data_IF_506617338993
#
_entry.id   IF_506617338993
#
_cell.length_a   1.000
_cell.length_b   1.000
_cell.length_c   1.000
_cell.angle_alpha   90.00
_cell.angle_beta   90.00
_cell.angle_gamma   90.00
#
_symmetry.space_group_name_H-M   'P 1'
#
loop_
_entity.id
_entity.type
_entity.pdbx_description
1 polymer ?
#
# COMPACT_ATOMS: atom_id res chain seq x y z
N UNK A 1 -22.38 -10.20 33.46
CA UNK A 1 -23.59 -10.80 32.98
C UNK A 1 -23.17 -11.99 31.88
N UNK A 2 -22.33 -11.61 31.49
CA UNK A 2 -21.44 -12.89 30.70
C UNK A 2 -20.66 -14.39 31.57
N UNK A 3 -19.78 -13.73 32.51
CA UNK A 3 -19.12 -14.23 33.53
C UNK A 3 -20.39 -15.30 33.94
N UNK A 4 -21.67 -14.87 34.36
CA UNK A 4 -22.00 -15.06 35.36
C UNK A 4 -23.48 -16.12 34.36
N UNK A 5 -23.37 -15.78 33.39
CA UNK A 5 -24.16 -16.94 32.63
C UNK A 5 -23.48 -18.08 32.06
N UNK A 6 -22.34 -18.14 32.04
CA UNK A 6 -21.19 -19.42 31.43
C UNK A 6 -21.04 -20.22 32.71
N UNK A 7 -20.80 -19.17 33.88
CA UNK A 7 -20.44 -19.81 35.07
C UNK A 7 -21.69 -21.07 35.74
N UNK A 8 -22.17 -20.17 35.69
CA UNK A 8 -23.56 -20.92 36.11
C UNK A 8 -24.79 -20.48 35.18
N UNK A 9 -25.48 -21.47 34.51
CA UNK A 9 -26.48 -21.01 33.29
C UNK A 9 -27.73 -21.39 33.75
N UNK A 10 -28.59 -20.46 35.11
CA UNK A 10 -29.90 -20.72 35.76
C UNK A 10 -30.88 -20.09 34.49
N UNK A 11 -32.18 -20.49 34.34
CA UNK A 11 -32.79 -19.67 33.75
C UNK A 11 -32.60 -18.41 33.78
N UNK A 12 -32.48 -17.97 34.83
CA UNK A 12 -32.19 -16.14 35.59
C UNK A 12 -31.21 -15.77 34.61
N UNK A 13 -29.92 -16.67 34.86
CA UNK A 13 -28.59 -15.64 34.40
C UNK A 13 -29.00 -15.59 32.78
N UNK A 14 -28.87 -16.89 32.23
CA UNK A 14 -29.60 -16.86 30.96
C UNK A 14 -30.37 -15.59 30.46
N UNK A 15 -31.41 -15.60 30.95
CA UNK A 15 -32.31 -14.41 30.36
C UNK A 15 -31.86 -13.07 30.80
N UNK A 16 -30.87 -12.63 31.98
CA UNK A 16 -30.64 -11.42 32.29
C UNK A 16 -29.33 -11.70 30.90
N UNK A 17 -28.50 -12.11 30.27
CA UNK A 17 -27.46 -12.32 29.21
C UNK A 17 -28.37 -12.13 28.14
N UNK A 18 -29.26 -12.83 27.87
CA UNK A 18 -29.83 -12.83 26.39
C UNK A 18 -30.65 -11.61 26.09
N UNK A 19 -31.27 -11.32 26.79
CA UNK A 19 -32.16 -10.00 27.21
C UNK A 19 -30.90 -8.06 26.68
N UNK A 20 -29.70 -8.49 27.31
CA UNK A 20 -28.67 -7.26 26.73
C UNK A 20 -28.32 -7.76 25.59
N UNK A 21 -27.95 -9.10 25.28
CA UNK A 21 -27.63 -9.09 24.19
C UNK A 21 -28.37 -9.04 23.06
N UNK A 22 -29.83 -9.08 23.08
CA UNK A 22 -30.69 -8.65 22.21
C UNK A 22 -30.89 -6.99 22.21
N UNK A 23 -30.70 -6.41 22.93
CA UNK A 23 -30.71 -4.77 23.38
C UNK A 23 -29.30 -4.60 22.10
N UNK A 24 -28.26 -5.18 22.64
CA UNK A 24 -26.89 -4.39 22.19
C UNK A 24 -27.38 -4.39 20.22
N UNK A 25 -28.11 -6.33 20.18
CA UNK A 25 -27.98 -6.62 18.58
C UNK A 25 -29.09 -4.87 18.05
N UNK A 26 -30.62 -4.80 18.99
CA UNK A 26 -31.37 -3.95 18.16
C UNK A 26 -30.22 -2.52 18.49
N UNK A 27 -29.96 -2.29 19.28
CA UNK A 27 -28.89 -1.19 19.23
C UNK A 27 -28.11 -0.50 17.97
N UNK A 28 -27.30 -1.89 18.16
CA UNK A 28 -26.61 -1.97 16.74
C UNK A 28 -27.11 -2.16 14.98
N UNK A 29 -27.95 -2.48 15.08
CA UNK A 29 -29.26 -2.44 13.89
C UNK A 29 -29.36 -0.49 13.84
N UNK A 30 -30.01 -0.50 14.85
CA UNK A 30 -30.01 1.26 14.75
C UNK A 30 -29.05 2.08 14.58
N UNK A 31 -27.80 1.76 15.22
CA UNK A 31 -26.63 2.50 14.68
C UNK A 31 -26.39 1.96 13.15
N UNK A 32 -26.32 1.32 12.66
CA UNK A 32 -26.51 0.79 11.36
C UNK A 32 -27.11 1.54 10.27
N UNK A 33 -28.20 2.02 10.27
CA UNK A 33 -29.38 2.44 9.68
C UNK A 33 -29.13 4.00 10.06
N UNK A 34 -28.51 4.22 10.52
CA UNK A 34 -28.05 6.07 11.33
C UNK A 34 -27.19 6.20 10.66
N UNK A 35 -25.95 5.10 10.17
CA UNK A 35 -24.74 5.53 10.25
C UNK A 35 -24.89 5.37 8.05
N UNK A 36 -25.92 4.75 7.88
CA UNK A 36 -26.03 4.50 6.20
C UNK A 36 -26.49 5.88 5.98
N UNK A 37 -27.60 6.47 6.82
CA UNK A 37 -28.33 7.88 6.35
C UNK A 37 -27.18 8.74 6.71
N UNK A 38 -25.92 9.15 7.48
CA UNK A 38 -25.30 9.84 7.75
C UNK A 38 -24.12 9.67 6.52
N UNK A 39 -23.46 8.75 5.99
CA UNK A 39 -22.70 8.78 5.20
C UNK A 39 -23.42 9.43 3.37
N UNK A 40 -24.71 8.95 3.44
CA UNK A 40 -25.82 9.60 2.27
C UNK A 40 -25.45 11.00 2.03
N UNK A 41 -25.67 11.56 3.32
CA UNK A 41 -25.44 13.02 3.41
C UNK A 41 -24.12 13.21 3.25
N UNK A 42 -23.14 12.88 4.06
CA UNK A 42 -21.66 13.04 3.98
C UNK A 42 -20.85 12.11 3.64
N UNK A 43 -20.85 12.22 1.46
CA UNK A 43 -20.35 11.02 1.37
C UNK A 43 -19.13 11.13 1.27
N UNK A 44 -18.42 12.47 1.61
CA UNK A 44 -16.42 12.52 1.72
C UNK A 44 -15.96 11.63 3.40
N UNK A 45 -17.12 11.08 3.94
CA UNK A 45 -16.69 10.76 5.50
C UNK A 45 -16.68 9.43 4.72
N UNK A 46 -17.37 8.71 3.88
CA UNK A 46 -17.77 7.23 3.47
C UNK A 46 -16.25 6.76 2.92
N UNK A 47 -16.23 5.54 3.75
CA UNK A 47 -14.94 3.89 3.70
C UNK A 47 -15.34 4.47 1.82
N UNK A 48 -15.91 4.07 1.23
CA UNK A 48 -15.67 3.97 -0.16
C UNK A 48 -15.28 5.48 -0.43
N UNK A 49 -14.81 6.53 -0.44
CA UNK A 49 -13.56 7.26 -0.62
C UNK A 49 -12.13 7.22 -0.51
N UNK A 50 -12.29 6.32 0.25
CA UNK A 50 -10.85 5.54 1.09
C UNK A 50 -9.90 4.83 0.31
N UNK A 51 -11.36 3.39 -0.20
CA UNK A 51 -11.22 2.30 -0.61
C UNK A 51 -12.63 1.45 -1.24
N UNK A 52 -12.04 1.11 -2.65
CA UNK A 52 -13.52 0.08 -2.74
C UNK A 52 -14.22 -0.99 -2.30
N UNK A 53 -15.40 -0.70 -1.57
CA UNK A 53 -16.69 -1.85 -0.98
C UNK A 53 -16.77 -2.59 -1.89
N UNK A 54 -17.15 -2.42 -3.06
CA UNK A 54 -18.05 -3.78 -3.92
C UNK A 54 -17.12 -4.31 -4.38
N UNK A 55 -17.69 -5.53 -4.67
CA UNK A 55 -16.18 -6.45 -5.25
C UNK A 55 -15.84 -6.10 -6.46
N UNK A 56 -17.00 -5.70 -7.83
CA UNK A 56 -16.72 -5.68 -8.53
C UNK A 56 -15.62 -3.86 -9.10
N UNK A 57 -15.65 -3.30 -8.14
CA UNK A 57 -15.07 -1.64 -8.16
C UNK A 57 -13.95 -2.34 -7.48
N UNK A 58 -13.29 -3.26 -6.59
CA UNK A 58 -12.03 -3.61 -5.96
C UNK A 58 -11.61 -4.60 -7.33
N UNK A 59 -12.28 -5.17 -8.13
CA UNK A 59 -11.28 -6.00 -8.81
C UNK A 59 -10.92 -4.96 -9.96
N UNK A 60 -11.83 -3.59 -10.81
CA UNK A 60 -11.14 -3.32 -11.29
C UNK A 60 -10.07 -2.09 -10.61
N UNK A 61 -10.60 -1.66 -9.45
CA UNK A 61 -9.31 -0.75 -8.90
C UNK A 61 -7.74 -1.81 -8.84
N UNK A 62 -8.23 -2.80 -8.50
CA UNK A 62 -6.79 -3.74 -8.09
C UNK A 62 -5.87 -3.61 -10.09
N UNK A 63 -6.97 -4.01 -10.60
CA UNK A 63 -6.33 -4.14 -12.39
C UNK A 63 -5.55 -2.55 -12.79
N UNK A 64 -6.48 -1.75 -12.06
CA UNK A 64 -5.33 -0.65 -12.41
C UNK A 64 -4.01 -0.06 -11.36
N UNK A 65 -4.19 -0.34 -10.25
CA UNK A 65 -3.05 -0.60 -9.25
C UNK A 65 -2.14 -1.43 -9.57
N UNK A 66 -2.38 -2.44 -10.27
CA UNK A 66 -1.28 -3.33 -11.31
C UNK A 66 -0.57 -2.99 -12.17
N UNK A 67 -1.34 -2.29 -12.96
CA UNK A 67 -1.21 -1.86 -13.96
C UNK A 67 0.00 -0.31 -13.63
N UNK A 68 -0.26 0.09 -12.68
CA UNK A 68 0.67 1.93 -12.13
C UNK A 68 1.32 1.03 -12.11
N UNK A 69 1.76 0.06 -10.92
CA UNK A 69 3.06 -0.78 -10.59
C UNK A 69 3.55 -0.96 -11.36
N UNK A 70 3.11 -1.47 -12.69
CA UNK A 70 4.21 -1.81 -13.63
C UNK A 70 4.53 -0.63 -14.36
N UNK A 71 3.91 0.08 -14.24
CA UNK A 71 4.28 1.40 -15.17
C UNK A 71 5.31 1.89 -14.24
N UNK A 72 5.34 1.92 -12.81
CA UNK A 72 6.54 2.76 -12.40
C UNK A 72 7.72 2.05 -12.14
N UNK A 73 7.25 0.75 -12.10
CA UNK A 73 8.51 -0.38 -11.78
C UNK A 73 9.37 -0.09 -13.08
N UNK A 74 8.81 0.04 -14.39
CA UNK A 74 9.70 0.27 -15.39
C UNK A 74 10.60 1.46 -15.75
N UNK A 75 9.38 2.41 -14.89
CA UNK A 75 10.43 3.86 -14.35
C UNK A 75 11.92 3.86 -13.95
N UNK A 76 11.20 3.06 -12.22
CA UNK A 76 12.68 2.71 -11.55
C UNK A 76 13.41 2.50 -12.34
N UNK A 77 13.34 1.36 -13.45
CA UNK A 77 14.63 0.36 -13.91
C UNK A 77 15.14 1.43 -15.05
N UNK A 78 14.70 2.39 -15.31
CA UNK A 78 15.58 3.27 -16.20
C UNK A 78 16.50 4.07 -15.40
N UNK A 79 16.48 4.42 -14.43
CA UNK A 79 17.37 5.19 -13.34
C UNK A 79 17.87 3.87 -12.60
N UNK A 80 17.90 2.72 -12.51
CA UNK A 80 18.13 1.59 -11.06
C UNK A 80 18.61 0.65 -11.96
N UNK A 81 19.44 -0.12 -11.57
CA UNK A 81 19.38 -1.76 -11.73
C UNK A 81 19.34 -2.36 -10.31
N UNK A 82 19.79 -3.74 -10.22
CA UNK A 82 19.59 -4.55 -8.89
C UNK A 82 20.93 -5.17 -8.97
N UNK A 83 21.55 -5.20 -7.67
CA UNK A 83 22.66 -6.18 -7.15
C UNK A 83 21.91 -7.27 -6.44
N UNK A 84 22.50 -8.42 -6.67
CA UNK A 84 22.43 -9.73 -6.84
C UNK A 84 23.13 -10.48 -5.89
N UNK A 85 23.47 -10.56 -4.65
CA UNK A 85 24.99 -11.12 -4.21
C UNK A 85 24.33 -13.13 -3.35
N UNK A 86 25.04 -13.59 -4.15
CA UNK A 86 24.47 -14.75 -3.71
C UNK A 86 25.93 -16.04 -3.49
N UNK A 87 26.03 -17.09 -3.28
CA UNK A 87 26.67 -17.83 -3.15
C UNK A 87 26.31 -19.37 -3.63
N UNK A 88 27.09 -20.07 -4.58
CA UNK A 88 27.02 -21.51 -5.72
C UNK A 88 26.10 -22.62 -4.57
N UNK A 89 26.35 -22.59 -3.53
CA UNK A 89 25.90 -23.73 -2.26
C UNK A 89 24.35 -22.99 -1.93
N UNK A 90 24.31 -22.31 -1.90
CA UNK A 90 23.05 -21.41 -1.48
C UNK A 90 21.60 -21.88 -2.17
N UNK A 91 21.12 -22.74 -1.63
CA UNK A 91 19.71 -23.33 -2.22
C UNK A 91 18.68 -22.05 -2.16
N UNK A 92 18.60 -21.24 -1.38
CA UNK A 92 18.09 -20.40 -1.27
C UNK A 92 18.02 -19.37 -2.62
N UNK A 93 19.38 -18.90 -2.99
CA UNK A 93 19.81 -18.40 -4.47
C UNK A 93 19.45 -18.70 -5.14
N UNK A 94 19.76 -20.08 -5.67
CA UNK A 94 19.31 -20.64 -6.67
C UNK A 94 17.54 -20.04 -6.64
N UNK A 95 16.35 -20.46 -6.11
CA UNK A 95 15.27 -19.95 -6.02
C UNK A 95 15.21 -18.74 -6.02
N UNK A 96 15.89 -17.90 -5.56
CA UNK A 96 15.46 -16.24 -5.87
C UNK A 96 16.03 -16.00 -7.44
N UNK A 97 17.36 -16.82 -7.68
CA UNK A 97 17.24 -16.63 -9.26
C UNK A 97 16.72 -16.59 -10.20
N UNK A 98 15.08 -17.37 -10.21
CA UNK A 98 14.19 -17.76 -10.59
C UNK A 98 13.35 -16.53 -10.81
N UNK A 99 12.91 -16.04 -9.26
CA UNK A 99 12.21 -14.45 -8.88
C UNK A 99 12.92 -13.36 -10.11
N UNK A 100 14.48 -13.22 -9.75
CA UNK A 100 15.59 -12.55 -10.43
C UNK A 100 14.64 -12.65 -12.28
N UNK A 101 14.89 -13.19 -12.98
CA UNK A 101 14.82 -13.62 -13.80
C UNK A 101 13.81 -13.40 -14.58
N UNK A 102 12.89 -13.81 -13.78
CA UNK A 102 11.15 -13.10 -13.93
C UNK A 102 11.09 -11.70 -14.16
N UNK A 103 11.81 -10.84 -13.12
CA UNK A 103 11.75 -9.64 -13.21
C UNK A 103 12.71 -9.01 -14.20
N UNK A 104 13.57 -9.54 -14.43
CA UNK A 104 14.76 -9.35 -15.68
C UNK A 104 14.08 -9.57 -17.01
N UNK A 105 12.98 -9.98 -17.10
CA UNK A 105 12.53 -10.28 -18.25
C UNK A 105 10.84 -10.33 -18.59
N UNK A 106 10.47 -9.28 -17.37
CA UNK A 106 8.97 -8.66 -17.21
C UNK A 106 9.26 -7.06 -17.24
N UNK A 107 10.09 -6.86 -16.58
CA UNK A 107 10.14 -5.21 -15.93
C UNK A 107 11.43 -4.54 -16.79
N UNK A 108 12.29 -5.68 -18.03
CA UNK A 108 13.46 -5.14 -18.29
C UNK A 108 14.64 -4.54 -17.26
N UNK A 109 14.78 -5.10 -15.96
CA UNK A 109 16.14 -5.04 -14.98
C UNK A 109 16.77 -4.93 -15.75
N UNK A 110 18.43 -4.10 -15.60
CA UNK A 110 19.20 -4.52 -15.65
C UNK A 110 19.85 -5.20 -13.77
N UNK A 111 20.58 -6.54 -13.84
CA UNK A 111 20.80 -7.37 -12.84
C UNK A 111 22.08 -7.72 -12.72
N UNK A 112 22.96 -7.40 -12.11
CA UNK A 112 24.41 -7.41 -11.56
C UNK A 112 24.60 -8.63 -9.97
N UNK A 113 24.65 -9.76 -10.71
CA UNK A 113 24.87 -10.76 -9.97
C UNK A 113 26.17 -10.95 -9.54
N UNK A 114 26.77 -10.81 -7.72
CA UNK A 114 28.03 -10.69 -7.41
C UNK A 114 28.10 -12.38 -6.74
N UNK A 115 28.94 -12.89 -6.99
CA UNK A 115 28.94 -14.21 -6.19
C UNK A 115 30.32 -13.93 -5.03
N UNK A 116 29.61 -14.22 -3.94
CA UNK A 116 30.46 -14.07 -2.63
C UNK A 116 31.67 -15.20 -2.28
N UNK A 117 31.54 -16.49 -3.12
CA UNK A 117 32.76 -17.88 -3.16
C UNK A 117 33.05 -18.21 -4.85
N UNK A 118 32.85 -16.81 -5.48
CA UNK A 118 33.40 -16.84 -6.83
C UNK A 118 33.26 -17.72 -8.02
N UNK A 119 31.81 -18.51 -7.63
CA UNK A 119 31.42 -19.82 -8.36
C UNK A 119 30.18 -19.50 -8.80
N UNK A 120 29.50 -20.07 -10.17
CA UNK A 120 28.30 -19.84 -10.27
C UNK A 120 26.65 -20.95 -9.82
N UNK A 121 26.22 -20.10 -9.71
CA UNK A 121 24.91 -20.44 -9.66
C UNK A 121 25.04 -22.23 -10.49
N UNK A 122 24.50 -23.59 -9.66
CA UNK A 122 24.28 -24.59 -10.76
C UNK A 122 22.88 -24.78 -11.21
N UNK A 123 21.83 -23.98 -11.11
CA UNK A 123 20.89 -23.98 -11.96
C UNK A 123 20.95 -23.34 -13.11
N UNK A 124 22.09 -22.80 -13.34
CA UNK A 124 22.49 -22.30 -14.78
C UNK A 124 22.21 -20.96 -15.00
N UNK A 125 21.70 -20.13 -14.37
CA UNK A 125 20.99 -18.76 -14.17
C UNK A 125 22.50 -17.77 -13.68
N UNK A 126 22.44 -16.32 -13.74
CA UNK A 126 23.60 -16.11 -13.88
C UNK A 126 24.98 -15.88 -13.67
N UNK A 127 25.20 -16.69 -14.88
CA UNK A 127 26.68 -17.36 -15.04
C UNK A 127 27.47 -16.07 -15.34
N UNK A 128 27.46 -15.23 -15.78
CA UNK A 128 28.13 -14.31 -15.65
C UNK A 128 27.93 -12.96 -14.74
N UNK A 129 28.46 -13.46 -13.74
CA UNK A 129 28.83 -13.11 -12.69
C UNK A 129 30.01 -11.89 -11.82
N UNK A 130 29.98 -11.31 -11.20
CA UNK A 130 31.06 -10.07 -10.66
C UNK A 130 31.45 -10.59 -9.47
N UNK A 131 32.69 -11.00 -9.23
CA UNK A 131 33.37 -11.32 -7.52
C UNK A 131 33.63 -9.78 -6.62
N UNK A 132 33.23 -9.96 -5.59
CA UNK A 132 33.42 -8.41 -4.55
C UNK A 132 34.40 -7.84 -4.29
N UNK A 133 35.09 -6.97 -4.96
CA UNK A 133 36.21 -6.20 -4.19
C UNK A 133 36.28 -5.81 -3.22
N UNK A 134 36.94 -5.29 -2.39
CA UNK A 134 36.95 -4.54 -0.95
C UNK A 134 36.42 -3.35 -0.68
N UNK A 135 36.14 -2.75 -1.69
CA UNK A 135 35.21 -1.61 -1.58
C UNK A 135 33.55 -1.96 -1.86
N UNK A 136 33.06 -2.88 -2.54
CA UNK A 136 32.07 -3.34 -2.40
C UNK A 136 31.58 -3.99 -1.35
N UNK A 137 32.56 -4.91 -0.63
CA UNK A 137 32.54 -5.76 0.58
C UNK A 137 32.13 -4.36 1.76
N UNK A 138 33.31 -3.37 1.79
CA UNK A 138 33.26 -2.55 2.76
C UNK A 138 31.64 -1.91 2.43
N UNK A 139 31.15 -1.17 1.66
CA UNK A 139 29.84 -0.91 1.24
C UNK A 139 28.71 -1.21 1.56
N UNK A 140 28.74 -2.85 0.90
CA UNK A 140 27.35 -3.52 1.58
C UNK A 140 27.51 -4.33 2.24
N UNK A 141 28.32 -4.22 3.01
CA UNK A 141 28.67 -5.26 4.35
C UNK A 141 27.45 -6.32 4.16
N UNK A 142 27.53 -7.21 3.35
CA UNK A 142 27.05 -8.09 2.91
C UNK A 142 27.76 -9.15 4.03
N UNK A 143 26.21 -9.67 4.94
CA UNK A 143 26.43 -11.26 6.09
C UNK A 143 25.58 -12.18 5.37
N UNK A 144 24.76 -12.22 4.77
CA UNK A 144 24.21 -13.00 4.70
C UNK A 144 23.56 -13.28 3.10
N UNK A 145 23.15 -14.18 2.41
CA UNK A 145 22.83 -14.66 0.84
C UNK A 145 21.50 -15.24 1.15
N UNK A 146 20.28 -15.15 0.09
CA UNK A 146 20.21 -14.18 -1.10
C UNK A 146 20.07 -12.50 -0.50
N UNK A 147 20.76 -11.98 -0.88
CA UNK A 147 20.66 -10.65 -0.65
C UNK A 147 21.24 -9.36 -1.75
N UNK A 148 19.59 -8.40 -1.62
CA UNK A 148 19.21 -7.80 -3.06
C UNK A 148 19.63 -6.04 -2.87
N UNK A 149 19.71 -5.44 -3.64
CA UNK A 149 20.13 -4.29 -3.46
C UNK A 149 19.69 -3.51 -4.53
N UNK A 150 18.77 -2.06 -4.35
CA UNK A 150 18.75 -1.85 -5.11
C UNK A 150 19.19 -0.10 -5.65
N UNK A 151 20.02 -0.03 -6.77
CA UNK A 151 20.94 1.01 -6.75
C UNK A 151 20.90 2.05 -7.82
N UNK A 152 21.23 3.07 -7.69
CA UNK A 152 20.72 3.81 -8.88
C UNK A 152 21.93 3.97 -10.26
N UNK A 153 21.68 4.03 -11.48
CA UNK A 153 22.41 4.03 -12.14
C UNK A 153 23.92 5.39 -12.44
N UNK A 154 23.72 6.17 -11.50
CA UNK A 154 24.48 7.46 -11.50
C UNK A 154 25.31 6.45 -10.31
N UNK A 155 25.34 5.54 -9.72
CA UNK A 155 26.31 5.17 -8.26
C UNK A 155 25.97 5.57 -6.94
N UNK A 156 24.76 7.03 -6.89
CA UNK A 156 24.61 7.87 -6.35
C UNK A 156 24.47 7.34 -4.80
N UNK A 157 23.24 6.04 -4.93
CA UNK A 157 22.66 6.14 -3.86
C UNK A 157 22.48 4.25 -4.04
N UNK A 158 22.02 3.55 -2.83
CA UNK A 158 22.28 1.85 -2.83
C UNK A 158 21.32 2.02 -1.88
N UNK A 159 20.01 1.15 -1.64
CA UNK A 159 19.20 0.35 -0.55
C UNK A 159 18.84 -0.65 -1.12
N UNK A 160 18.98 -1.44 0.49
CA UNK A 160 18.89 -3.35 0.49
C UNK A 160 17.25 -3.36 0.97
N UNK A 161 16.83 -3.99 -0.07
CA UNK A 161 15.86 -4.79 -0.69
C UNK A 161 15.13 -5.85 0.44
N UNK A 162 16.16 -6.64 0.20
CA UNK A 162 15.92 -8.04 0.83
C UNK A 162 17.27 -8.90 1.32
N UNK A 163 17.56 -9.36 2.74
CA UNK A 163 18.37 -10.33 3.12
C UNK A 163 17.75 -11.36 3.20
N UNK A 164 17.64 -12.45 2.51
CA UNK A 164 17.01 -13.61 2.46
C UNK A 164 16.22 -13.84 1.25
N UNK A 165 15.30 -14.46 0.87
CA UNK A 165 14.84 -15.01 -0.29
C UNK A 165 13.21 -14.32 -0.20
N UNK A 166 12.79 -14.08 -0.97
CA UNK A 166 11.40 -13.26 -0.68
C UNK A 166 10.43 -13.57 -2.13
N UNK A 167 9.72 -13.15 -2.04
CA UNK A 167 8.44 -13.31 -3.55
C UNK A 167 8.25 -12.16 -4.24
N UNK A 168 7.97 -12.37 -5.44
CA UNK A 168 8.23 -11.62 -6.34
C UNK A 168 7.13 -10.32 -6.42
N UNK A 169 6.09 -10.40 -5.61
CA UNK A 169 5.33 -9.60 -5.06
C UNK A 169 6.14 -8.54 -4.04
N UNK A 170 6.63 -8.61 -3.01
CA UNK A 170 7.04 -8.77 -1.99
C UNK A 170 8.55 -7.74 -2.14
N UNK A 171 9.43 -8.19 -3.29
CA UNK A 171 10.11 -7.84 -4.22
C UNK A 171 9.94 -6.33 -5.02
N UNK A 172 8.61 -6.87 -5.57
CA UNK A 172 8.24 -5.31 -6.24
C UNK A 172 7.76 -4.49 -5.51
N UNK A 173 7.14 -4.77 -3.79
CA UNK A 173 6.74 -3.52 -3.41
C UNK A 173 7.59 -3.10 -2.36
N UNK A 174 8.67 -3.60 -2.14
CA UNK A 174 9.66 -3.25 -1.64
C UNK A 174 10.45 -2.43 -2.33
N UNK A 175 10.65 -2.77 -3.68
CA UNK A 175 11.48 -1.79 -4.29
C UNK A 175 11.37 -0.41 -4.69
N UNK A 176 9.46 -0.39 -4.79
CA UNK A 176 8.29 0.61 -4.94
C UNK A 176 9.08 1.88 -3.42
N UNK A 177 8.94 1.29 -2.58
CA UNK A 177 9.26 1.72 -1.31
C UNK A 177 10.61 2.93 -1.44
N UNK A 178 11.36 1.80 -1.54
CA UNK A 178 12.76 2.01 -1.87
C UNK A 178 13.39 3.04 -2.81
N UNK A 179 12.98 2.87 -4.06
CA UNK A 179 12.65 4.28 -5.02
C UNK A 179 12.08 5.03 -4.22
N UNK A 180 11.08 5.78 -3.56
CA UNK A 180 10.50 6.54 -3.51
C UNK A 180 11.39 7.56 -2.27
N UNK A 181 11.99 6.37 -1.46
CA UNK A 181 13.11 6.83 -0.31
C UNK A 181 14.30 7.68 -1.11
N UNK A 182 14.46 6.92 -1.85
CA UNK A 182 16.06 7.33 -3.15
C UNK A 182 15.37 8.92 -4.11
N UNK A 183 14.25 9.29 -4.04
CA UNK A 183 13.90 10.22 -4.87
C UNK A 183 14.19 9.43 -6.22
N UNK A 184 13.58 8.33 -6.80
CA UNK A 184 13.72 7.70 -8.21
C UNK A 184 12.45 7.85 -8.55
N UNK A 185 11.73 8.48 -7.89
CA UNK A 185 9.97 8.56 -8.64
C UNK A 185 9.01 9.94 -7.46
N UNK A 186 8.25 10.36 -8.17
CA UNK A 186 7.69 11.16 -7.16
C UNK A 186 6.69 10.80 -6.34
N UNK A 187 5.94 11.58 -5.45
CA UNK A 187 4.77 11.37 -4.99
C UNK A 187 3.50 10.84 -5.83
N UNK A 188 3.11 11.70 -6.96
CA UNK A 188 2.29 10.98 -7.53
C UNK A 188 2.21 9.29 -8.10
N UNK A 189 3.38 9.30 -8.69
CA UNK A 189 3.97 7.97 -8.94
C UNK A 189 4.00 6.68 -7.99
N UNK A 190 4.38 7.28 -6.66
CA UNK A 190 4.41 6.14 -5.92
C UNK A 190 2.95 6.34 -5.10
N UNK A 191 2.13 6.73 -4.95
CA UNK A 191 0.44 7.32 -4.60
C UNK A 191 0.04 6.01 -5.86
N UNK A 192 0.18 6.17 -6.82
CA UNK A 192 -0.57 5.72 -7.86
C UNK A 192 -0.41 4.12 -7.66
N UNK A 193 0.89 3.92 -7.07
CA UNK A 193 0.57 2.09 -6.80
C UNK A 193 0.14 1.62 -5.84
N UNK A 194 -0.61 2.36 -4.96
CA UNK A 194 -1.36 1.74 -3.34
C UNK A 194 -2.69 1.54 -3.53
N UNK A 195 -2.68 0.64 -3.20
CA UNK A 195 -4.28 0.08 -3.09
C UNK A 195 -5.50 1.28 -2.11
N UNK A 196 -4.37 2.07 -1.09
CA UNK A 196 -4.92 2.73 -0.62
C UNK A 196 -3.63 3.86 -0.56
N UNK A 197 -4.22 5.19 -1.02
CA UNK A 197 -3.47 6.43 -1.17
C UNK A 197 -3.07 6.68 0.07
N UNK A 198 -1.32 6.78 0.80
CA UNK A 198 -1.15 7.65 1.86
C UNK A 198 -2.08 9.08 2.07
N UNK A 199 -2.13 9.92 1.36
CA UNK A 199 -2.95 10.96 1.49
C UNK A 199 -4.57 10.55 1.88
N UNK A 200 -5.22 9.35 2.01
CA UNK A 200 -6.18 9.32 2.81
C UNK A 200 -5.74 8.27 4.22
N UNK A 201 -4.45 8.18 4.22
CA UNK A 201 -3.80 8.09 5.76
C UNK A 201 -3.45 9.45 6.65
N UNK A 202 -4.51 9.62 7.57
CA UNK A 202 -3.44 10.47 8.36
C UNK A 202 -2.25 10.42 9.12
N UNK A 203 -1.20 10.69 8.63
CA UNK A 203 -0.01 10.01 9.11
C UNK A 203 1.32 10.15 8.04
N UNK A 204 2.16 10.88 7.57
CA UNK A 204 3.15 10.31 7.53
C UNK A 204 3.83 12.28 8.21
N UNK A 205 3.46 13.57 8.36
CA UNK A 205 3.73 14.58 8.67
C UNK A 205 2.80 15.25 9.25
N UNK A 206 1.53 14.68 9.85
CA UNK A 206 0.51 15.52 10.52
C UNK A 206 -0.60 14.67 11.09
N UNK A 207 -0.38 14.80 12.57
CA UNK A 207 -1.44 14.50 13.46
C UNK A 207 -2.70 16.12 13.06
N UNK A 208 -3.89 15.33 13.10
CA UNK A 208 -4.68 16.48 13.29
C UNK A 208 -4.96 16.89 15.18
N UNK A 209 -4.47 18.58 14.87
CA UNK A 209 -4.30 18.88 16.58
C UNK A 209 -5.57 19.39 16.35
N UNK A 210 -6.16 19.84 17.48
CA UNK A 210 -7.24 20.91 17.48
C UNK A 210 -7.41 21.43 19.16
N UNK A 211 -7.89 22.41 18.97
CA UNK A 211 -8.26 22.93 20.76
C UNK A 211 -9.12 21.96 20.81
N UNK A 212 -8.76 21.44 22.83
CA UNK A 212 -10.20 20.58 23.41
C UNK A 212 -11.12 21.60 23.61
N UNK A 213 -10.92 23.07 23.98
CA UNK A 213 -12.29 23.34 24.21
C UNK A 213 -13.54 23.29 23.08
N UNK A 214 -12.61 23.96 21.71
CA UNK A 214 -13.58 23.92 20.58
C UNK A 214 -13.79 22.29 20.04
N UNK A 215 -13.18 21.58 20.10
CA UNK A 215 -13.65 20.50 20.46
C UNK A 215 -14.97 19.63 20.89
N UNK A 216 -14.76 19.92 22.32
CA UNK A 216 -15.84 19.50 23.25
C UNK A 216 -17.14 20.50 22.88
N UNK A 217 -16.79 21.79 22.41
CA UNK A 217 -18.12 22.55 22.05
C UNK A 217 -18.64 22.46 20.72
N UNK A 218 -18.21 21.96 19.78
CA UNK A 218 -18.36 22.15 18.28
C UNK A 218 -18.76 20.28 17.79
N UNK A 219 -19.77 19.66 17.70
CA UNK A 219 -19.48 18.35 17.23
C UNK A 219 -18.94 18.17 16.05
N UNK A 220 -18.95 19.00 15.00
CA UNK A 220 -18.74 18.80 13.77
C UNK A 220 -17.37 19.51 13.24
N UNK A 221 -16.13 19.81 14.33
CA UNK A 221 -15.37 20.58 14.03
C UNK A 221 -14.35 19.73 13.32
N UNK A 222 -14.26 18.07 13.71
CA UNK A 222 -13.28 17.50 13.12
C UNK A 222 -13.70 16.87 11.54
N UNK A 223 -15.39 16.60 11.82
CA UNK A 223 -15.63 16.95 10.04
C UNK A 223 -15.20 17.67 9.36
N UNK A 224 -15.35 18.99 9.50
CA UNK A 224 -14.93 20.01 8.67
C UNK A 224 -13.73 20.20 8.23
N UNK A 225 -12.71 19.81 8.97
CA UNK A 225 -11.63 19.91 9.16
C UNK A 225 -11.15 18.22 8.15
N UNK A 226 -11.91 17.41 8.12
CA UNK A 226 -11.86 16.25 7.07
C UNK A 226 -11.88 16.56 5.86
N UNK A 227 -13.47 17.38 5.64
CA UNK A 227 -14.02 17.60 4.47
C UNK A 227 -13.29 18.88 3.80
N UNK A 228 -12.52 19.83 4.59
CA UNK A 228 -11.56 20.48 3.78
C UNK A 228 -10.19 19.62 3.03
N UNK A 229 -9.60 18.93 4.17
CA UNK A 229 -8.91 17.95 3.75
C UNK A 229 -8.85 16.95 2.55
N UNK A 230 -10.16 16.62 2.27
CA UNK A 230 -10.37 15.30 1.46
C UNK A 230 -11.02 15.66 -0.10
N UNK A 231 -11.25 17.26 0.03
CA UNK A 231 -11.81 18.15 -0.99
C UNK A 231 -10.82 17.97 -2.20
N UNK A 232 -9.50 17.86 -2.11
CA UNK A 232 -8.49 17.56 -2.98
C UNK A 232 -8.27 16.12 -3.75
N UNK A 233 -9.18 14.69 -3.01
CA UNK A 233 -8.84 14.02 -2.95
C UNK A 233 -10.45 13.08 -4.23
N UNK A 234 -9.73 12.97 -5.70
CA UNK A 234 -10.81 12.15 -6.44
C UNK A 234 -11.07 10.66 -5.64
N UNK A 235 -12.05 9.75 -5.82
CA UNK A 235 -12.38 8.87 -5.56
C UNK A 235 -11.67 8.04 -6.61
N UNK A 236 -11.48 6.27 -6.08
CA UNK A 236 -10.94 5.44 -6.59
C UNK A 236 -11.19 4.89 -7.55
N UNK A 237 -12.84 4.93 -7.40
CA UNK A 237 -13.50 4.40 -8.56
C UNK A 237 -14.48 5.36 -9.54
N UNK A 238 -14.14 6.81 -9.84
CA UNK A 238 -14.73 7.71 -10.41
C UNK A 238 -13.92 8.31 -11.28
N UNK A 239 -14.41 8.88 -12.18
CA UNK A 239 -13.50 9.91 -13.26
C UNK A 239 -13.66 11.34 -13.25
N UNK A 240 -13.19 11.80 -13.05
CA UNK A 240 -13.45 13.58 -12.81
C UNK A 240 -14.24 13.77 -13.93
N UNK A 241 -14.78 14.86 -13.94
CA UNK A 241 -15.70 15.34 -14.75
C UNK A 241 -15.11 16.72 -15.63
N UNK A 242 -14.98 16.14 -16.54
CA UNK A 242 -14.55 16.95 -17.97
C UNK A 242 -15.82 17.91 -18.37
N UNK A 243 -16.18 19.19 -17.75
CA UNK A 243 -17.35 19.44 -17.90
C UNK A 243 -16.59 20.77 -19.30
N UNK A 244 -17.79 20.50 -20.68
CA UNK A 244 -17.52 21.04 -21.57
C UNK A 244 -18.11 22.27 -21.51
N UNK A 245 -17.23 23.53 -22.03
CA UNK A 245 -18.08 24.68 -21.67
C UNK A 245 -18.77 25.36 -22.97
N UNK A 246 -20.21 24.65 -22.29
CA UNK A 246 -21.31 24.70 -22.26
C UNK A 246 -22.01 26.10 -21.99
N UNK A 247 -21.76 27.14 -22.72
CA UNK A 247 -22.51 28.56 -22.91
C UNK A 247 -24.20 28.42 -23.11
N UNK A 248 -24.62 28.00 -22.33
CA UNK A 248 -26.12 27.83 -22.44
C UNK A 248 -27.09 27.16 -20.73
N UNK A 249 -27.53 28.33 -20.48
CA UNK A 249 -29.22 28.28 -19.59
C UNK A 249 -29.14 26.09 -19.15
N UNK A 250 -29.29 25.98 -18.28
CA UNK A 250 -29.96 24.60 -17.77
C UNK A 250 -31.21 25.03 -16.54
N UNK A 251 -32.33 25.59 -16.89
CA UNK A 251 -33.27 25.84 -15.97
C UNK A 251 -34.00 24.42 -16.14
N UNK A 252 -33.87 23.58 -14.93
CA UNK A 252 -34.89 22.29 -14.83
C UNK A 252 -35.60 22.60 -13.70
N UNK A 253 -36.28 21.81 -12.85
CA UNK A 253 -37.16 21.87 -12.05
C UNK A 253 -36.00 21.30 -10.76
N UNK A 254 -34.78 20.71 -11.06
CA UNK A 254 -34.11 20.62 -9.94
C UNK A 254 -32.87 21.72 -10.04
N UNK A 255 -32.69 22.33 -10.88
CA UNK A 255 -31.74 23.34 -11.02
C UNK A 255 -32.87 24.42 -9.76
N UNK A 256 -32.68 24.76 -8.56
CA UNK A 256 -32.75 25.53 -7.60
C UNK A 256 -31.68 25.50 -6.68
#
# INVERSE_FOLDING_TARGET
LLTQAMDNPTPENLSRFYTAQRLMLDIGTRFSDKSKDYFLKNPMMSEKRRQPVEKVALDAHRTVVEKNQQTVMKDIFTKSGLFFFFQSTCQFCHEESQTLQFMQNYYSVEILPVSMDGRPLQNGLFQDFSVPNAQIIDQFKIREVPTIFLVSKDGSSAQRISEGMITAEELKNTIILAAKGMNLIDDASFQSTLDVKRQYTIGEDGVITVNKSEMDSDPFLLQRIMDQKLEGYDMPTADPVNYLNAGGSLGGPYAR
#
